data_IF_784398144005
#
_entry.id   IF_784398144005
#
_cell.length_a   1.000
_cell.length_b   1.000
_cell.length_c   1.000
_cell.angle_alpha   90.00
_cell.angle_beta   90.00
_cell.angle_gamma   90.00
#
_symmetry.space_group_name_H-M   'P 1'
#
loop_
_entity.id
_entity.type
_entity.pdbx_description
1 polymer ?
#
# COMPACT_ATOMS: atom_id res chain seq x y z
N UNK A 1 1.82 20.80 6.86
CA UNK A 1 2.13 19.30 6.54
C UNK A 1 1.17 18.41 5.53
N UNK A 2 0.76 18.75 4.30
CA UNK A 2 0.08 18.11 3.39
C UNK A 2 0.65 16.30 3.32
N UNK A 3 -1.10 15.69 4.24
CA UNK A 3 -0.80 14.60 4.65
C UNK A 3 -1.15 13.79 3.23
N UNK A 4 -0.95 12.84 2.42
CA UNK A 4 -1.11 12.05 0.91
C UNK A 4 -2.25 11.55 1.68
N UNK A 5 -2.15 10.87 2.50
CA UNK A 5 -3.31 10.12 3.12
C UNK A 5 -4.06 10.42 4.64
N UNK A 6 -5.36 10.26 4.93
CA UNK A 6 -5.99 10.81 6.09
C UNK A 6 -5.89 9.74 7.03
N UNK A 7 -5.79 10.64 8.44
CA UNK A 7 -5.66 9.60 9.49
C UNK A 7 -6.52 8.24 9.49
N UNK A 8 -5.89 7.09 9.72
CA UNK A 8 -6.66 6.03 9.69
C UNK A 8 -7.24 5.48 8.55
N UNK A 9 -6.49 5.31 7.29
CA UNK A 9 -6.43 5.48 5.88
C UNK A 9 -5.92 4.50 5.60
N UNK A 10 -6.61 3.25 4.95
CA UNK A 10 -5.45 1.94 4.90
C UNK A 10 -4.76 2.16 3.84
N UNK A 11 -3.61 1.97 3.78
CA UNK A 11 -2.72 2.42 2.53
C UNK A 11 -2.09 1.04 2.11
N UNK A 12 -2.56 0.41 0.66
CA UNK A 12 -1.74 -0.61 0.74
C UNK A 12 -0.02 -0.41 -0.26
N UNK A 13 0.96 -0.84 0.73
CA UNK A 13 2.06 -1.08 0.13
C UNK A 13 2.16 -2.14 -1.02
N UNK A 14 2.63 -2.28 -2.13
CA UNK A 14 3.02 -2.95 -3.54
C UNK A 14 3.90 -3.30 -4.07
N UNK A 15 4.88 -4.26 -3.98
CA UNK A 15 6.00 -4.32 -5.03
C UNK A 15 5.90 -6.03 -5.75
N UNK A 16 5.57 -5.80 -6.62
CA UNK A 16 5.76 -6.59 -7.94
C UNK A 16 7.42 -6.70 -8.28
N UNK A 17 6.84 -8.22 -8.40
CA UNK A 17 8.41 -8.89 -9.03
C UNK A 17 8.23 -10.31 -9.58
N UNK A 18 9.64 -10.46 -10.61
CA UNK A 18 9.08 -11.77 -11.36
C UNK A 18 9.10 -12.79 -10.56
N UNK A 19 9.35 -12.85 -9.27
CA UNK A 19 9.01 -14.29 -8.25
C UNK A 19 7.81 -14.20 -7.65
N UNK A 20 6.72 -12.91 -8.10
CA UNK A 20 5.64 -12.55 -7.43
C UNK A 20 5.69 -11.43 -6.73
N UNK A 21 4.50 -11.30 -6.39
CA UNK A 21 3.92 -9.84 -5.59
C UNK A 21 4.04 -9.72 -4.17
N UNK A 22 4.82 -9.04 -3.50
CA UNK A 22 4.79 -8.59 -2.62
C UNK A 22 4.14 -7.73 -2.27
N UNK A 23 2.88 -7.56 -0.82
CA UNK A 23 2.24 -6.68 -0.66
C UNK A 23 2.18 -6.53 1.15
N UNK A 24 1.56 -5.17 1.58
CA UNK A 24 1.02 -5.19 3.19
C UNK A 24 -0.10 -4.14 2.39
N UNK A 25 -1.00 -4.24 3.79
CA UNK A 25 -1.74 -3.11 4.19
C UNK A 25 -1.64 -2.19 5.73
N UNK A 26 -1.17 -0.69 5.80
CA UNK A 26 -0.99 -0.24 6.63
C UNK A 26 -1.86 0.86 7.48
N UNK A 27 -2.42 0.73 8.53
CA UNK A 27 -2.97 2.20 9.33
C UNK A 27 -1.46 3.09 9.81
N UNK A 28 -0.87 2.53 9.99
CA UNK A 28 0.75 3.18 10.56
C UNK A 28 1.68 3.87 9.69
N UNK A 29 1.37 4.85 9.31
CA UNK A 29 2.59 5.67 8.63
C UNK A 29 3.91 5.40 8.45
N UNK A 30 4.26 5.04 10.04
CA UNK A 30 5.59 5.07 10.75
C UNK A 30 5.90 3.36 9.88
N UNK A 31 4.93 2.32 9.88
CA UNK A 31 5.63 1.02 9.78
C UNK A 31 5.30 1.14 8.58
N UNK A 32 4.24 1.71 7.46
CA UNK A 32 4.39 1.77 6.02
C UNK A 32 6.11 2.45 5.76
N UNK A 33 6.53 3.75 5.89
CA UNK A 33 7.71 4.12 5.50
C UNK A 33 8.64 3.18 6.33
N UNK A 34 9.24 2.22 7.20
CA UNK A 34 9.52 1.45 7.82
C UNK A 34 9.88 0.38 6.13
N UNK A 35 8.98 -0.20 5.81
CA UNK A 35 8.79 -1.52 5.41
C UNK A 35 9.00 -0.72 3.84
N UNK A 36 8.55 0.12 3.54
CA UNK A 36 9.21 0.67 2.21
C UNK A 36 10.66 1.37 2.06
N UNK A 37 11.58 1.71 3.38
CA UNK A 37 12.33 1.70 3.27
C UNK A 37 13.56 0.58 3.13
N UNK A 38 12.78 -0.68 3.56
CA UNK A 38 13.50 -2.01 3.72
C UNK A 38 13.60 -2.22 2.46
N UNK A 39 12.50 -2.53 1.76
CA UNK A 39 12.21 -2.60 0.09
C UNK A 39 13.06 -2.19 -1.33
N UNK A 40 13.39 -0.24 -0.84
CA UNK A 40 13.66 0.31 -1.38
C UNK A 40 14.94 0.04 -2.04
N UNK A 41 15.14 -0.23 -3.31
CA UNK A 41 16.89 -0.47 -4.26
C UNK A 41 16.78 -2.03 -4.14
N UNK A 42 16.14 -3.12 -3.57
CA UNK A 42 15.78 -4.59 -3.27
C UNK A 42 15.03 -5.18 -4.00
N UNK A 43 14.14 -4.25 -4.42
CA UNK A 43 12.81 -4.73 -5.34
C UNK A 43 12.78 -3.72 -6.67
N UNK A 44 11.98 -3.82 -7.92
CA UNK A 44 11.68 -3.27 -8.94
C UNK A 44 10.96 -2.31 -8.72
N UNK A 45 10.40 -1.66 -8.00
CA UNK A 45 9.42 -0.79 -7.73
C UNK A 45 9.08 -0.99 -6.19
N UNK A 46 8.49 0.36 -5.63
CA UNK A 46 7.97 0.49 -4.41
C UNK A 46 6.27 1.25 -4.63
N UNK A 47 5.29 1.00 -4.58
CA UNK A 47 4.20 1.65 -5.04
C UNK A 47 2.72 1.66 -3.56
N UNK A 48 2.54 2.73 -3.51
CA UNK A 48 1.09 2.51 -2.56
C UNK A 48 0.20 3.09 -2.92
N UNK A 49 -0.95 2.81 -2.91
CA UNK A 49 -2.44 3.21 -3.05
C UNK A 49 -2.90 4.72 -3.06
N UNK A 50 -2.49 5.40 -3.84
CA UNK A 50 -3.24 7.31 -3.38
C UNK A 50 -4.65 7.20 -3.22
N UNK A 51 -5.48 6.37 -3.61
CA UNK A 51 -6.98 6.06 -3.34
C UNK A 51 -7.02 5.77 -2.29
N UNK A 52 -7.91 5.42 -1.19
CA UNK A 52 -8.72 4.94 0.19
C UNK A 52 -8.98 3.76 -0.30
N UNK A 53 -8.64 2.38 0.09
CA UNK A 53 -9.09 0.98 -0.25
C UNK A 53 -9.88 0.60 1.26
N UNK A 54 -10.85 -0.11 0.52
CA UNK A 54 -11.87 -0.83 1.88
C UNK A 54 -10.33 -1.24 2.92
N UNK A 55 -11.03 -0.85 4.29
CA UNK A 55 -10.63 -0.97 5.50
C UNK A 55 -10.71 -2.50 6.06
N UNK A 56 -11.08 -3.42 5.56
CA UNK A 56 -11.19 -4.96 5.09
C UNK A 56 -10.39 -5.50 4.80
N UNK A 57 -9.25 -4.85 3.73
CA UNK A 57 -8.22 -5.50 3.04
C UNK A 57 -7.06 -5.66 4.21
N UNK A 58 -7.02 -4.33 5.55
CA UNK A 58 -5.57 -4.87 6.49
C UNK A 58 -5.58 -6.18 7.28
N UNK A 59 -6.91 -6.86 6.93
CA UNK A 59 -6.73 -8.18 7.76
C UNK A 59 -6.01 -9.17 7.11
N UNK A 60 -6.39 -9.04 5.69
CA UNK A 60 -5.15 -9.80 5.20
C UNK A 60 -3.55 -9.50 5.40
N UNK A 61 -3.26 -8.45 5.63
CA UNK A 61 -1.80 -7.86 6.36
C UNK A 61 -1.64 -7.10 7.06
N UNK A 62 -2.42 -7.02 8.70
CA UNK A 62 -2.05 -5.71 9.20
C UNK A 62 -0.87 -5.37 9.56
N UNK A 63 -0.66 -4.01 9.08
CA UNK A 63 0.92 -3.52 9.39
C UNK A 63 2.00 -4.23 8.95
N UNK A 64 2.34 -4.92 8.44
CA UNK A 64 3.48 -6.23 7.60
C UNK A 64 3.10 -6.07 6.29
N UNK A 65 4.37 -6.88 5.99
CA UNK A 65 4.72 -7.37 4.36
C UNK A 65 4.38 -8.81 4.26
N UNK A 66 4.09 -8.63 3.35
CA UNK A 66 3.35 -10.41 3.30
C UNK A 66 4.16 -10.66 1.63
N UNK A 67 4.99 -11.94 1.42
CA UNK A 67 5.56 -12.07 0.07
C UNK A 67 4.83 -13.57 -0.53
N UNK A 68 4.67 -13.05 -1.91
CA UNK A 68 4.58 -14.40 -2.94
C UNK A 68 2.55 -14.23 -2.36
N UNK A 69 1.98 -13.56 -2.36
CA UNK A 69 0.52 -13.23 -1.99
C UNK A 69 -0.55 -13.04 -3.48
N UNK A 70 -1.65 -14.02 -3.62
CA UNK A 70 -2.55 -14.11 -4.53
C UNK A 70 -3.37 -13.40 -5.19
N UNK A 71 -3.60 -12.29 -3.70
CA UNK A 71 -4.59 -11.25 -4.06
C UNK A 71 -4.08 -10.10 -3.41
N UNK A 72 -4.32 -8.51 -4.00
CA UNK A 72 -4.10 -7.22 -3.78
C UNK A 72 -5.35 -6.27 -3.89
N UNK A 73 -5.39 -5.38 -3.91
CA UNK A 73 -6.48 -3.95 -3.57
C UNK A 73 -6.85 -4.41 -5.51
N UNK A 74 -8.14 -4.62 -5.50
CA UNK A 74 -8.66 -4.70 -7.14
C UNK A 74 -9.46 -3.28 -6.76
N UNK A 75 -10.43 -2.84 -8.45
CA UNK A 75 -10.85 -1.49 -8.37
C UNK A 75 -11.81 -1.87 -7.72
N UNK A 76 -12.37 -2.76 -7.13
CA UNK A 76 -13.51 -3.28 -6.34
C UNK A 76 -13.56 -2.26 -5.25
N UNK A 77 -12.58 -2.83 -4.61
CA UNK A 77 -12.06 -2.11 -3.07
C UNK A 77 -11.64 -0.89 -3.07
N UNK A 78 -11.65 0.24 -4.44
CA UNK A 78 -11.36 1.72 -4.30
C UNK A 78 -12.87 2.21 -3.59
N UNK A 79 -12.33 3.08 -2.55
CA UNK A 79 -13.84 3.85 -2.11
C UNK A 79 -14.38 4.83 -3.03
N UNK A 80 -12.85 5.62 -3.30
CA UNK A 80 -12.93 6.72 -4.02
C UNK A 80 -12.08 7.49 -4.33
N UNK A 81 -12.05 8.23 -5.30
CA UNK A 81 -10.98 8.71 -6.02
C UNK A 81 -10.91 10.38 -5.73
N UNK A 82 -9.09 10.16 -4.84
CA UNK A 82 -8.36 10.88 -4.42
C UNK A 82 -7.55 11.71 -6.02
N UNK A 83 -8.09 13.22 -6.38
CA UNK A 83 -7.34 13.89 -7.02
C UNK A 83 -5.58 14.57 -6.54
N UNK A 84 -4.84 14.31 -7.59
CA UNK A 84 -3.20 14.58 -7.15
C UNK A 84 -3.17 15.81 -8.47
N UNK A 85 -3.24 17.12 -8.14
CA UNK A 85 -3.07 17.98 -8.54
C UNK A 85 -1.68 18.23 -9.49
N UNK A 86 -1.13 17.32 -10.16
CA UNK A 86 -0.14 17.09 -11.94
C UNK A 86 0.09 18.05 -12.75
N UNK A 87 0.48 18.82 -12.79
CA UNK A 87 0.52 19.27 -14.61
C UNK A 87 1.80 19.35 -15.14
#
# INVERSE_FOLDING_TARGET
MSKLFDPGQVVELRCPTRRGTTSGYFTDMGALAAASGKLSGTVPGVYATLNPVNPALQARSDNHITTSVQSTTSDADILKRNWLPLD
#
